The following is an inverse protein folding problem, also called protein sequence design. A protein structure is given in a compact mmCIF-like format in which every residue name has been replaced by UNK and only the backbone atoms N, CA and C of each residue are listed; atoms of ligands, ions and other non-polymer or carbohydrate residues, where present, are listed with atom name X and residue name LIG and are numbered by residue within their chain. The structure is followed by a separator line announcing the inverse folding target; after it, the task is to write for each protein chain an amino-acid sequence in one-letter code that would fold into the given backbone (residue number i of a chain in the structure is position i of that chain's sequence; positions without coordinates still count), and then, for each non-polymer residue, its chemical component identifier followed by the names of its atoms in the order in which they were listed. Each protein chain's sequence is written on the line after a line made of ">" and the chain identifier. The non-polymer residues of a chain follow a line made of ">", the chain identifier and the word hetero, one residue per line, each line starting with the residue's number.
data_IF_220623018274
#
_entry.id   IF_220623018274
#
_cell.length_a   1.000
_cell.length_b   1.000
_cell.length_c   1.000
_cell.angle_alpha   90.00
_cell.angle_beta   90.00
_cell.angle_gamma   90.00
#
_symmetry.space_group_name_H-M   'P 1'
#
loop_
_entity.id
_entity.type
_entity.pdbx_description
1 polymer ?
#
# COMPACT_ATOMS: atom_id res chain seq x y z
N UNK A 1 1.92 1.04 17.31
CA UNK A 1 2.36 0.98 15.70
C UNK A 1 1.80 3.01 14.84
N UNK A 2 2.80 3.24 14.69
CA UNK A 2 2.36 4.75 14.28
C UNK A 2 1.77 4.30 12.91
N UNK A 3 0.84 5.13 12.55
CA UNK A 3 0.47 5.14 10.89
C UNK A 3 0.39 6.22 10.50
N UNK A 4 -0.12 6.35 8.89
CA UNK A 4 0.77 7.83 8.39
C UNK A 4 -0.29 8.93 8.73
N UNK A 5 -1.30 8.69 8.79
CA UNK A 5 -2.24 9.60 9.32
C UNK A 5 -1.51 10.49 10.80
N UNK A 6 -1.33 9.67 11.10
CA UNK A 6 -0.50 10.51 12.49
C UNK A 6 0.50 11.20 12.30
N UNK A 7 1.54 10.05 11.56
CA UNK A 7 3.11 10.93 11.46
C UNK A 7 2.91 12.76 10.87
N UNK A 8 1.22 12.59 9.56
CA UNK A 8 1.42 13.82 9.37
C UNK A 8 1.20 14.73 10.13
N UNK A 9 -0.09 14.36 11.13
CA UNK A 9 -0.65 15.27 11.93
C UNK A 9 1.04 15.90 12.98
N UNK A 10 2.26 14.95 13.54
CA UNK A 10 2.99 15.39 13.92
C UNK A 10 3.79 16.27 12.99
N UNK A 11 4.23 15.64 11.88
CA UNK A 11 4.87 16.48 11.26
C UNK A 11 4.62 18.02 11.20
N UNK A 12 3.04 18.19 10.76
CA UNK A 12 2.44 19.61 10.69
C UNK A 12 2.73 20.45 11.68
N UNK A 13 2.33 19.89 13.10
CA UNK A 13 2.68 20.32 14.45
C UNK A 13 4.49 20.21 14.55
N UNK A 14 5.45 20.13 14.09
CA UNK A 14 7.14 20.02 14.67
C UNK A 14 7.15 20.68 13.53
N UNK A 15 6.73 21.31 12.26
CA UNK A 15 6.90 21.82 10.99
C UNK A 15 6.63 23.44 11.32
N UNK A 16 5.13 23.50 12.28
CA UNK A 16 4.50 24.65 12.59
C UNK A 16 5.45 26.43 12.50
N UNK A 17 6.25 25.93 13.59
CA UNK A 17 7.27 27.20 13.66
C UNK A 17 8.24 27.67 12.75
N UNK A 18 9.28 26.41 12.39
CA UNK A 18 10.81 26.38 11.63
C UNK A 18 9.94 25.52 10.53
N UNK A 19 9.59 25.44 9.07
CA UNK A 19 9.36 24.62 7.74
C UNK A 19 10.80 24.03 7.84
N UNK A 20 12.12 24.85 7.92
CA UNK A 20 13.04 24.37 6.71
C UNK A 20 14.19 23.87 8.26
N UNK A 21 13.44 23.79 9.47
CA UNK A 21 13.96 22.87 10.59
C UNK A 21 14.84 21.64 10.28
N UNK A 22 16.15 21.30 10.71
CA UNK A 22 16.36 19.71 10.42
C UNK A 22 15.32 18.60 11.16
N UNK A 23 14.56 19.24 12.35
CA UNK A 23 13.57 18.93 13.06
C UNK A 23 12.23 18.29 11.82
N UNK A 24 12.07 19.57 11.25
CA UNK A 24 10.53 19.52 10.57
C UNK A 24 10.81 18.45 9.58
N UNK A 25 12.17 18.54 8.73
CA UNK A 25 12.72 17.78 7.48
C UNK A 25 12.68 16.22 8.11
N UNK A 26 13.23 15.75 9.44
CA UNK A 26 13.43 14.79 9.44
C UNK A 26 11.84 14.09 9.99
N UNK A 27 10.79 14.96 10.33
CA UNK A 27 9.73 14.57 10.41
C UNK A 27 8.97 14.29 9.18
N UNK A 28 8.85 14.52 8.44
CA UNK A 28 8.86 14.34 6.83
C UNK A 28 9.02 13.28 6.35
N UNK A 29 10.55 13.36 6.61
CA UNK A 29 11.28 11.54 5.92
C UNK A 29 10.45 10.89 6.76
N UNK A 30 10.23 10.73 7.89
CA UNK A 30 9.36 9.48 8.44
C UNK A 30 8.18 9.49 8.11
N UNK A 31 7.06 10.31 7.58
CA UNK A 31 6.02 10.21 6.68
C UNK A 31 6.31 9.58 5.28
N UNK A 32 7.54 9.82 4.74
CA UNK A 32 7.82 9.65 3.35
C UNK A 32 7.85 7.76 3.01
N UNK A 33 8.47 7.64 4.49
CA UNK A 33 9.18 6.13 4.55
C UNK A 33 7.68 5.27 4.92
N UNK A 34 6.99 5.97 5.70
CA UNK A 34 5.92 5.23 6.53
C UNK A 34 5.00 5.24 4.92
N UNK A 35 4.56 6.02 4.59
CA UNK A 35 3.78 6.00 3.60
C UNK A 35 4.36 5.38 1.90
N UNK A 36 5.31 5.22 1.62
CA UNK A 36 6.58 3.71 1.04
C UNK A 36 5.65 2.71 1.36
N UNK A 37 6.38 2.39 3.08
CA UNK A 37 6.01 1.27 3.59
C UNK A 37 4.31 1.12 3.48
N UNK A 38 3.47 1.45 3.35
CA UNK A 38 2.01 1.39 3.17
C UNK A 38 1.44 1.38 1.83
N UNK A 39 1.96 2.11 0.80
CA UNK A 39 1.85 1.45 -0.24
C UNK A 39 2.30 0.41 -0.55
N UNK A 40 4.15 -0.31 -0.52
CA UNK A 40 4.37 -1.51 -0.85
C UNK A 40 3.40 -2.80 -0.29
N UNK A 41 2.80 -2.53 0.85
CA UNK A 41 2.06 -3.06 1.68
C UNK A 41 0.71 -3.57 1.31
N UNK A 42 -0.52 -2.27 0.57
CA UNK A 42 -1.33 -2.64 -0.40
C UNK A 42 -0.70 -3.21 -1.29
N UNK A 43 0.09 -2.54 -2.52
CA UNK A 43 0.22 -3.40 -3.41
C UNK A 43 0.69 -5.01 -3.49
N UNK A 44 1.72 -5.32 -2.81
CA UNK A 44 1.83 -6.72 -1.79
C UNK A 44 -0.05 -7.28 -1.84
N UNK A 45 -0.73 -6.58 -1.32
CA UNK A 45 -2.22 -7.36 -1.22
C UNK A 45 -3.00 -7.31 -2.64
N UNK A 46 -2.68 -6.26 -3.24
CA UNK A 46 -3.12 -6.72 -4.34
C UNK A 46 -2.84 -7.48 -5.34
N UNK A 47 -1.89 -8.03 -5.42
CA UNK A 47 -0.36 -8.63 -6.27
C UNK A 47 -1.26 -10.20 -5.87
N UNK A 48 -1.34 -10.21 -4.27
CA UNK A 48 -1.83 -11.50 -3.91
C UNK A 48 -3.05 -11.72 -3.57
N UNK A 49 -4.16 -11.11 -4.15
CA UNK A 49 -5.83 -11.59 -4.56
C UNK A 49 -5.22 -11.97 -6.10
N UNK A 50 -5.60 -12.91 -6.27
CA UNK A 50 -5.52 -13.68 -7.01
C UNK A 50 -7.22 -13.03 -8.11
N UNK A 51 -7.00 -13.01 -9.31
CA UNK A 51 -8.37 -12.73 -10.07
C UNK A 51 -9.55 -13.32 -9.29
N UNK A 52 -10.33 -13.11 -8.81
CA UNK A 52 -11.51 -13.86 -8.55
C UNK A 52 -12.08 -15.22 -9.35
N UNK A 53 -12.25 -14.76 -10.56
CA UNK A 53 -12.35 -15.53 -11.62
C UNK A 53 -10.94 -16.62 -11.71
N UNK A 54 -9.71 -16.49 -11.35
CA UNK A 54 -8.53 -17.02 -11.73
C UNK A 54 -8.74 -17.79 -10.67
N UNK A 55 -8.79 -17.85 -8.97
CA UNK A 55 -9.21 -18.74 -8.01
C UNK A 55 -10.52 -19.58 -8.01
N UNK A 56 -11.63 -18.57 -8.86
CA UNK A 56 -12.71 -20.02 -9.36
C UNK A 56 -12.21 -20.84 -10.01
N UNK A 57 -11.64 -20.40 -11.55
CA UNK A 57 -11.15 -21.81 -12.37
C UNK A 57 -10.09 -22.54 -12.07
N UNK A 58 -8.80 -21.84 -10.91
CA UNK A 58 -8.39 -23.35 -10.44
C UNK A 58 -9.18 -24.05 -9.77
N UNK A 59 -10.09 -24.30 -9.27
CA UNK A 59 -10.99 -25.06 -8.24
C UNK A 59 -12.38 -25.61 -8.97
N UNK A 60 -12.68 -24.98 -10.02
CA UNK A 60 -13.65 -24.96 -11.31
C UNK A 60 -13.25 -25.16 -12.63
N UNK A 61 -12.48 -26.18 -13.30
CA UNK A 61 -11.42 -25.53 -14.55
C UNK A 61 -12.74 -26.11 -15.38
N UNK A 62 -13.75 -26.94 -15.66
CA UNK A 62 -14.14 -27.42 -16.22
C UNK A 62 -15.61 -25.88 -16.68
N UNK A 63 -16.04 -25.11 -16.01
CA UNK A 63 -16.89 -24.10 -16.13
C UNK A 63 -16.57 -23.74 -17.50
N UNK A 64 -18.35 -23.00 -18.08
CA UNK A 64 -18.04 -22.55 -18.86
C UNK A 64 -17.20 -20.63 -19.09
N UNK A 65 -16.88 -20.18 -18.16
CA UNK A 65 -16.10 -19.61 -17.63
C UNK A 65 -14.44 -19.46 -17.32
N UNK A 66 -14.27 -21.07 -17.67
CA UNK A 66 -12.87 -21.66 -17.18
C UNK A 66 -12.23 -22.50 -18.16
N UNK A 67 -13.19 -22.84 -18.95
CA UNK A 67 -12.66 -23.57 -20.47
C UNK A 67 -11.24 -22.73 -20.99
N UNK A 68 -10.14 -23.27 -21.04
CA UNK A 68 -9.12 -22.96 -21.84
C UNK A 68 -8.82 -24.10 -22.85
N UNK A 69 -8.14 -23.49 -24.20
CA UNK A 69 -8.24 -24.46 -24.80
C UNK A 69 -6.47 -24.00 -25.87
N UNK A 70 -5.67 -25.17 -25.55
CA UNK A 70 -4.23 -25.02 -26.77
C UNK A 70 -4.56 -25.01 -28.01
N UNK A 71 -4.03 -23.92 -28.18
CA UNK A 71 -3.96 -23.80 -29.75
C UNK A 71 -2.51 -24.04 -30.28
#
# INVERSE_FOLDING_TARGET
>A
MKNVEKSIQEAKETCADDPVSGECVAAWDEVEELSAAASHARDKKKAGGSDPLEEYCSDNPETDECRTYDN
#
